data_IF_153924898924
#
_entry.id   IF_153924898924
#
_cell.length_a   1.000
_cell.length_b   1.000
_cell.length_c   1.000
_cell.angle_alpha   90.00
_cell.angle_beta   90.00
_cell.angle_gamma   90.00
#
_symmetry.space_group_name_H-M   'P 1'
#
loop_
_entity.id
_entity.type
_entity.pdbx_description
1 polymer ?
#
# COMPACT_ATOMS: atom_id res chain seq x y z
N UNK A 1 -61.70 43.20 24.31
CA UNK A 1 -60.75 43.89 24.69
C UNK A 1 -59.12 42.32 24.88
N UNK A 2 -59.47 40.94 24.35
CA UNK A 2 -59.04 40.05 24.18
C UNK A 2 -58.12 39.46 22.79
N UNK A 3 -58.25 40.43 22.10
CA UNK A 3 -57.87 39.91 20.72
C UNK A 3 -56.69 41.02 20.58
N UNK A 4 -55.70 41.84 20.88
CA UNK A 4 -54.57 42.50 21.04
C UNK A 4 -53.70 41.99 21.66
N UNK A 5 -53.37 41.28 22.45
CA UNK A 5 -52.66 40.55 23.56
C UNK A 5 -51.99 39.49 22.61
N UNK A 6 -52.65 38.58 22.10
CA UNK A 6 -51.95 37.42 21.45
C UNK A 6 -51.31 37.17 19.87
N UNK A 7 -51.44 38.88 19.61
CA UNK A 7 -50.81 39.20 17.96
C UNK A 7 -49.07 39.66 18.97
N UNK A 8 -49.01 40.15 19.42
CA UNK A 8 -47.86 40.85 20.28
C UNK A 8 -47.04 39.47 20.77
N UNK A 9 -47.28 38.45 21.08
CA UNK A 9 -46.60 37.52 21.95
C UNK A 9 -46.05 36.70 20.62
N UNK A 10 -46.67 36.26 19.30
CA UNK A 10 -46.37 35.66 18.31
C UNK A 10 -44.96 36.80 17.16
N UNK A 11 -45.06 37.72 17.50
CA UNK A 11 -44.25 38.84 16.73
C UNK A 11 -43.12 38.53 17.77
N UNK A 12 -42.77 38.31 19.23
CA UNK A 12 -41.87 38.83 19.54
C UNK A 12 -41.01 37.10 19.19
N UNK A 13 -42.05 35.85 19.67
CA UNK A 13 -41.11 34.55 19.07
C UNK A 13 -40.45 34.52 17.80
N UNK A 14 -40.45 35.12 16.47
CA UNK A 14 -39.94 35.50 15.44
C UNK A 14 -38.83 36.00 15.09
N UNK A 15 -38.51 36.91 16.02
CA UNK A 15 -37.16 37.78 15.97
C UNK A 15 -35.98 37.30 16.54
N UNK A 16 -36.29 36.16 17.53
CA UNK A 16 -35.13 35.33 18.32
C UNK A 16 -34.50 33.59 17.41
N UNK A 17 -35.13 34.13 16.44
CA UNK A 17 -33.80 32.65 15.13
C UNK A 17 -33.33 33.45 14.34
N UNK A 18 -32.84 34.61 14.10
CA UNK A 18 -31.55 35.10 13.91
C UNK A 18 -30.15 35.18 14.10
N UNK A 19 -29.71 34.17 13.26
CA UNK A 19 -27.91 34.27 13.38
C UNK A 19 -27.48 33.44 14.51
N UNK A 20 -26.68 32.36 14.42
CA UNK A 20 -25.62 31.82 14.86
C UNK A 20 -24.79 31.28 13.80
N UNK A 21 -24.76 32.13 12.34
CA UNK A 21 -24.09 31.54 11.83
C UNK A 21 -22.45 31.83 12.16
N UNK A 22 -22.03 31.15 12.78
CA UNK A 22 -20.66 30.82 13.48
C UNK A 22 -19.38 30.81 12.27
N UNK A 23 -19.53 32.16 11.47
CA UNK A 23 -18.18 31.74 10.85
C UNK A 23 -17.00 30.74 11.11
N UNK A 24 -16.98 29.20 10.44
CA UNK A 24 -15.18 28.93 11.17
C UNK A 24 -14.52 29.97 10.57
N UNK A 25 -13.78 30.82 11.52
CA UNK A 25 -12.25 31.29 11.24
C UNK A 25 -11.46 30.32 10.41
N UNK A 26 -11.31 30.21 9.11
CA UNK A 26 -10.11 29.65 8.56
C UNK A 26 -8.57 29.70 9.61
N UNK A 27 -8.59 28.90 10.20
CA UNK A 27 -7.21 28.59 11.00
C UNK A 27 -6.19 28.50 9.81
N UNK A 28 -5.22 29.46 9.59
CA UNK A 28 -4.13 29.48 8.31
C UNK A 28 -3.34 29.37 9.33
N UNK A 29 -3.04 28.08 8.89
CA UNK A 29 -1.92 26.92 9.81
C UNK A 29 -0.03 28.24 10.02
N UNK A 30 0.23 28.65 11.12
CA UNK A 30 1.58 29.19 11.10
C UNK A 30 2.31 28.62 10.51
N UNK A 31 2.50 27.60 10.31
CA UNK A 31 3.51 26.75 9.48
C UNK A 31 2.95 26.11 8.25
N UNK A 32 3.57 25.81 7.52
CA UNK A 32 3.14 24.78 6.19
C UNK A 32 4.28 24.00 5.93
N UNK A 33 3.93 22.73 6.49
CA UNK A 33 5.23 21.78 6.20
C UNK A 33 4.96 20.83 4.66
N UNK A 34 6.42 20.97 4.23
CA UNK A 34 6.04 19.98 2.94
C UNK A 34 5.31 18.75 3.15
N UNK A 35 5.79 18.37 4.26
CA UNK A 35 5.43 16.87 4.82
C UNK A 35 5.43 17.07 6.21
N UNK A 36 4.46 16.22 6.72
CA UNK A 36 4.54 15.95 8.10
C UNK A 36 4.73 14.69 8.95
N UNK A 37 5.04 14.04 7.76
CA UNK A 37 5.44 12.63 8.17
C UNK A 37 6.57 11.69 7.50
N UNK A 38 7.82 11.34 7.68
CA UNK A 38 8.65 10.72 6.87
C UNK A 38 8.76 9.10 6.87
N UNK A 39 8.62 8.46 6.11
CA UNK A 39 9.17 7.23 6.22
C UNK A 39 10.19 6.75 5.52
N UNK A 40 11.51 6.41 6.68
CA UNK A 40 12.70 6.12 6.14
C UNK A 40 12.86 4.66 5.78
N UNK A 41 11.67 4.38 5.58
CA UNK A 41 11.89 2.23 5.50
C UNK A 41 12.25 1.81 6.02
N UNK A 42 13.42 0.94 5.76
CA UNK A 42 13.50 -0.58 6.59
C UNK A 42 15.40 -0.05 7.01
N UNK A 43 15.71 0.53 7.87
CA UNK A 43 16.75 0.02 8.87
C UNK A 43 17.22 -0.95 9.62
N UNK A 44 18.79 -1.52 8.80
CA UNK A 44 19.46 -1.99 9.25
C UNK A 44 20.27 -1.19 10.50
N UNK A 45 20.20 -2.69 11.43
CA UNK A 45 20.60 -1.81 13.02
C UNK A 45 22.02 -1.04 13.33
N UNK A 46 22.89 -2.27 12.07
CA UNK A 46 24.38 -2.01 12.09
C UNK A 46 24.61 -0.23 11.39
N UNK A 47 23.42 0.05 10.53
CA UNK A 47 23.95 1.22 9.47
C UNK A 47 24.06 2.74 10.39
N UNK A 48 23.71 2.15 11.59
CA UNK A 48 23.70 3.30 12.41
C UNK A 48 22.64 4.74 11.87
N UNK A 49 22.85 6.09 12.59
CA UNK A 49 21.84 7.02 12.59
C UNK A 49 21.34 6.87 11.51
N UNK A 50 19.77 6.95 10.95
CA UNK A 50 19.27 7.92 9.70
C UNK A 50 18.65 9.06 10.15
N UNK A 51 18.66 9.97 8.43
CA UNK A 51 18.45 11.80 8.43
C UNK A 51 17.31 11.52 8.22
N UNK A 52 15.96 12.13 8.58
CA UNK A 52 14.42 13.06 7.89
C UNK A 52 14.97 14.10 8.22
N UNK A 53 14.55 14.66 7.03
CA UNK A 53 14.32 16.20 6.56
C UNK A 53 13.31 16.95 6.48
N UNK A 54 12.81 17.80 7.47
CA UNK A 54 11.48 18.47 7.44
C UNK A 54 11.84 20.20 7.16
N UNK A 55 10.84 20.37 5.94
CA UNK A 55 10.95 22.18 5.78
C UNK A 55 9.44 22.57 6.02
N UNK A 56 9.47 23.77 6.21
CA UNK A 56 8.21 24.56 6.61
C UNK A 56 8.49 25.64 5.83
N UNK A 57 7.50 26.78 5.79
CA UNK A 57 7.65 28.32 5.77
C UNK A 57 6.67 28.60 6.74
N UNK A 58 6.92 29.75 6.96
CA UNK A 58 6.22 30.62 8.01
C UNK A 58 5.20 31.63 7.54
N UNK A 59 3.88 31.50 8.14
CA UNK A 59 2.76 32.24 6.90
C UNK A 59 2.85 33.32 7.77
N UNK A 60 2.45 34.00 9.14
CA UNK A 60 1.68 34.72 9.26
C UNK A 60 2.87 36.05 9.40
N UNK A 61 2.37 37.05 9.72
CA UNK A 61 2.90 38.65 9.49
C UNK A 61 3.41 38.77 11.13
N UNK A 62 4.06 38.33 11.79
CA UNK A 62 5.12 37.75 13.21
C UNK A 62 6.12 37.31 12.99
N UNK A 63 7.38 37.91 13.83
CA UNK A 63 8.31 37.10 13.39
C UNK A 63 8.80 35.66 14.09
N UNK A 64 9.04 34.62 13.71
CA UNK A 64 8.73 33.54 14.00
C UNK A 64 10.05 32.93 14.38
N UNK A 65 10.57 31.94 15.26
CA UNK A 65 11.51 31.41 16.19
C UNK A 65 11.33 30.11 16.26
N UNK A 66 11.84 28.99 16.02
CA UNK A 66 11.66 28.01 16.63
C UNK A 66 12.28 27.87 18.29
N UNK A 67 11.19 27.50 19.24
CA UNK A 67 11.88 27.82 20.89
C UNK A 67 11.83 26.29 21.30
N UNK A 68 11.26 25.38 20.77
CA UNK A 68 11.88 24.03 21.44
C UNK A 68 11.46 22.97 20.63
N UNK A 69 12.14 22.14 20.99
CA UNK A 69 12.15 20.57 19.91
C UNK A 69 12.11 19.62 20.42
N UNK A 70 10.57 18.68 20.99
CA UNK A 70 10.87 17.80 21.85
C UNK A 70 10.50 16.52 20.90
N UNK A 71 11.24 15.42 21.03
CA UNK A 71 11.40 13.98 20.61
C UNK A 71 10.64 12.70 21.84
N UNK A 72 9.78 11.68 21.66
CA UNK A 72 9.47 10.86 22.69
C UNK A 72 10.13 9.53 22.51
N UNK A 73 11.31 9.57 22.39
CA UNK A 73 12.90 8.90 22.77
C UNK A 73 14.08 9.53 22.49
N UNK A 74 14.85 9.15 23.70
CA UNK A 74 16.71 9.92 23.18
C UNK A 74 17.31 8.92 21.93
N UNK A 75 16.78 7.88 21.53
CA UNK A 75 16.35 7.34 20.29
C UNK A 75 16.65 8.30 18.98
N UNK A 76 16.07 9.51 19.26
CA UNK A 76 15.75 10.66 18.11
C UNK A 76 16.75 11.85 18.47
N UNK A 77 17.08 11.99 17.75
CA UNK A 77 18.05 13.74 17.96
C UNK A 77 17.85 14.62 16.65
N UNK A 78 17.40 16.05 17.50
CA UNK A 78 17.08 16.81 16.30
C UNK A 78 17.88 18.30 16.41
N UNK A 79 18.40 18.82 14.79
CA UNK A 79 18.89 19.77 14.80
C UNK A 79 17.92 20.61 13.55
N UNK A 80 17.70 22.05 13.85
CA UNK A 80 16.76 22.74 13.52
C UNK A 80 17.52 24.76 13.70
N UNK A 81 17.28 25.02 12.17
CA UNK A 81 17.33 26.32 11.99
C UNK A 81 16.88 26.75 13.52
N UNK A 82 18.18 28.00 13.98
CA UNK A 82 17.83 28.94 14.98
C UNK A 82 17.48 30.38 14.66
N UNK A 83 17.12 30.74 13.43
CA UNK A 83 16.94 31.78 12.79
C UNK A 83 15.69 32.31 13.18
N UNK A 84 15.56 33.72 13.25
CA UNK A 84 14.37 34.83 13.05
C UNK A 84 13.94 34.54 11.86
N UNK A 85 12.69 34.09 11.72
CA UNK A 85 11.99 33.90 10.03
C UNK A 85 10.78 35.07 10.33
N UNK A 86 10.94 35.77 9.17
CA UNK A 86 9.71 37.12 8.81
C UNK A 86 8.58 36.13 7.93
N UNK A 87 7.74 36.59 7.89
CA UNK A 87 6.61 36.29 6.90
C UNK A 87 7.07 35.83 5.32
N UNK A 88 6.94 34.43 4.67
CA UNK A 88 7.56 33.77 3.97
C UNK A 88 9.04 33.07 4.30
N UNK A 89 9.60 33.19 5.18
CA UNK A 89 10.54 32.49 5.10
C UNK A 89 10.39 31.05 5.51
N UNK A 90 11.53 30.36 5.27
CA UNK A 90 11.62 28.99 5.27
C UNK A 90 12.77 28.44 6.21
N UNK A 91 12.26 27.59 7.08
CA UNK A 91 13.33 26.58 7.57
C UNK A 91 13.23 25.00 7.37
N UNK A 92 14.33 24.78 8.17
CA UNK A 92 14.43 22.87 8.30
C UNK A 92 15.04 22.25 9.78
N UNK A 93 14.62 21.44 9.42
CA UNK A 93 14.16 20.41 10.97
C UNK A 93 15.31 19.24 10.63
N UNK A 94 16.37 18.74 10.84
CA UNK A 94 16.79 17.30 10.63
C UNK A 94 16.92 16.38 11.49
N UNK A 95 16.03 15.65 11.39
CA UNK A 95 15.77 14.39 12.65
C UNK A 95 16.41 13.28 12.71
N UNK A 96 17.56 12.83 13.51
CA UNK A 96 18.55 12.03 13.40
C UNK A 96 17.91 10.72 14.29
N UNK A 97 17.87 9.60 13.54
CA UNK A 97 17.06 8.13 14.66
C UNK A 97 17.93 7.11 14.39
N UNK A 98 18.74 6.96 15.72
CA UNK A 98 19.17 5.49 15.91
C UNK A 98 18.44 4.21 16.04
N UNK A 99 18.47 3.63 14.96
CA UNK A 99 17.59 2.10 15.04
C UNK A 99 18.21 1.15 16.12
N UNK A 100 19.74 1.24 16.49
CA UNK A 100 20.39 0.51 16.97
C UNK A 100 19.31 -0.44 18.57
N UNK A 101 18.47 0.42 19.08
CA UNK A 101 17.98 -0.04 20.46
C UNK A 101 16.46 -0.39 19.89
N UNK A 102 15.93 0.05 18.55
CA UNK A 102 14.70 -0.15 18.23
C UNK A 102 13.99 -1.73 17.23
N UNK A 103 13.65 -2.51 17.34
CA UNK A 103 13.31 -3.76 16.95
C UNK A 103 11.71 -3.59 16.01
N UNK A 104 11.77 -4.01 14.80
CA UNK A 104 10.14 -4.24 14.31
C UNK A 104 9.96 -2.83 13.82
N UNK A 105 8.79 -2.31 13.66
CA UNK A 105 8.37 -0.79 13.01
C UNK A 105 8.07 -0.16 14.05
N UNK A 106 8.38 1.06 13.94
CA UNK A 106 8.75 2.07 14.56
C UNK A 106 7.96 3.36 14.54
N UNK A 107 6.91 4.35 15.15
CA UNK A 107 6.26 5.34 15.09
C UNK A 107 7.27 6.12 15.68
N UNK A 108 7.57 7.55 15.28
CA UNK A 108 8.28 8.88 16.39
C UNK A 108 7.90 10.25 16.25
N UNK A 109 7.13 10.97 17.72
CA UNK A 109 6.47 12.12 17.32
C UNK A 109 7.94 12.96 17.82
N UNK A 110 7.58 13.77 16.90
CA UNK A 110 8.68 15.27 17.19
C UNK A 110 7.68 16.59 17.25
N UNK A 111 7.26 17.20 18.71
CA UNK A 111 6.68 18.05 18.74
C UNK A 111 7.31 19.40 18.62
N UNK A 112 7.46 20.42 17.47
CA UNK A 112 8.46 21.60 17.48
C UNK A 112 7.21 22.59 17.86
N UNK A 113 7.68 23.18 18.71
CA UNK A 113 7.13 24.52 19.90
C UNK A 113 8.16 25.90 19.00
N UNK A 114 7.40 26.99 18.52
CA UNK A 114 7.60 28.31 18.59
C UNK A 114 7.47 29.36 19.36
N UNK A 115 7.83 30.50 19.47
CA UNK A 115 7.49 31.34 20.38
C UNK A 115 6.35 32.04 20.19
N UNK A 116 5.72 31.94 19.60
CA UNK A 116 4.32 32.70 19.37
C UNK A 116 2.88 31.49 20.27
N UNK A 117 2.30 32.14 20.99
CA UNK A 117 1.16 31.62 22.06
C UNK A 117 0.61 30.76 21.18
N UNK A 118 0.23 29.42 21.16
CA UNK A 118 -0.28 28.14 20.72
C UNK A 118 0.42 27.89 19.39
N UNK A 119 1.60 27.87 18.84
CA UNK A 119 2.32 27.49 18.18
C UNK A 119 3.06 26.57 18.33
N UNK A 120 2.24 25.06 18.17
CA UNK A 120 2.81 23.60 18.43
C UNK A 120 2.21 22.78 16.90
N UNK A 121 3.66 22.20 16.82
CA UNK A 121 3.02 21.36 15.19
C UNK A 121 3.82 20.08 15.90
N UNK A 122 3.18 18.86 15.41
CA UNK A 122 3.61 17.59 15.28
C UNK A 122 3.99 17.08 14.14
N UNK A 123 5.33 16.12 14.13
CA UNK A 123 5.83 15.43 12.94
C UNK A 123 6.13 14.06 13.24
N UNK A 124 5.97 13.13 12.67
CA UNK A 124 6.29 12.05 12.63
C UNK A 124 7.27 11.42 11.74
N UNK A 125 8.17 10.43 12.30
CA UNK A 125 9.09 9.47 11.20
C UNK A 125 8.85 8.24 11.51
N UNK A 126 8.72 7.37 10.87
CA UNK A 126 8.45 5.79 10.56
C UNK A 126 8.97 5.26 9.80
N UNK A 127 9.13 3.49 10.30
CA UNK A 127 9.98 2.56 9.30
C UNK A 127 10.18 1.46 10.33
N UNK A 128 11.06 0.41 9.60
CA UNK A 128 10.98 -0.83 10.27
C UNK A 128 12.85 -1.23 10.74
N UNK A 129 13.20 -1.09 12.13
CA UNK A 129 14.17 -1.54 12.37
C UNK A 129 14.46 -3.08 12.33
N UNK A 130 15.34 -3.33 11.80
CA UNK A 130 16.23 -4.60 11.62
C UNK A 130 16.69 -5.33 12.65
N UNK A 131 17.29 -5.74 13.70
CA UNK A 131 18.09 -6.20 14.12
C UNK A 131 19.01 -7.48 13.72
N UNK A 132 20.25 -7.47 13.72
CA UNK A 132 21.15 -8.21 13.40
C UNK A 132 20.99 -9.66 13.93
N UNK A 133 20.83 -10.57 13.41
CA UNK A 133 20.70 -11.71 13.19
C UNK A 133 21.52 -12.26 14.10
N UNK A 134 21.70 -13.28 15.20
CA UNK A 134 22.42 -13.58 16.24
C UNK A 134 22.93 -14.95 15.32
N UNK A 135 22.31 -15.60 14.28
CA UNK A 135 23.09 -16.57 13.01
C UNK A 135 22.50 -16.31 12.12
N UNK A 136 23.56 -15.90 11.48
CA UNK A 136 23.13 -15.36 9.79
C UNK A 136 23.13 -16.63 9.53
N UNK A 137 23.35 -17.71 9.09
CA UNK A 137 23.31 -18.90 8.62
C UNK A 137 22.11 -19.31 8.52
N UNK A 138 20.88 -19.19 10.04
CA UNK A 138 19.65 -19.67 10.29
C UNK A 138 19.37 -18.75 9.62
N UNK A 139 19.22 -17.46 9.70
CA UNK A 139 18.65 -16.03 9.39
C UNK A 139 18.33 -15.83 7.83
N UNK A 140 19.13 -16.70 7.27
CA UNK A 140 19.08 -16.93 5.58
C UNK A 140 19.57 -17.82 4.72
N UNK A 141 18.29 -18.72 5.14
CA UNK A 141 18.15 -20.30 4.88
C UNK A 141 18.66 -20.31 2.97
N UNK A 142 17.88 -19.76 2.89
CA UNK A 142 17.91 -19.84 1.12
C UNK A 142 19.44 -19.40 0.45
N UNK A 143 19.90 -19.88 -0.14
CA UNK A 143 21.21 -19.40 -0.67
C UNK A 143 21.26 -19.51 -1.89
N UNK A 144 21.88 -18.56 -3.20
CA UNK A 144 22.23 -18.63 -4.13
C UNK A 144 23.16 -17.87 -4.36
N UNK A 145 24.66 -18.89 -4.80
CA UNK A 145 26.01 -18.31 -4.83
C UNK A 145 26.58 -18.24 -3.60
N UNK A 146 27.20 -17.23 -3.35
CA UNK A 146 27.49 -16.27 -2.48
C UNK A 146 26.45 -15.54 -1.34
N UNK A 147 25.11 -15.44 -1.66
CA UNK A 147 24.02 -14.46 -1.41
C UNK A 147 23.11 -15.49 -0.70
N UNK A 148 22.75 -15.20 0.48
CA UNK A 148 21.79 -15.03 1.48
C UNK A 148 20.31 -14.79 1.21
N UNK A 149 19.44 -15.20 1.46
CA UNK A 149 18.41 -14.43 1.40
C UNK A 149 17.09 -15.08 2.30
N UNK A 150 16.76 -14.12 3.10
CA UNK A 150 16.10 -14.33 4.40
C UNK A 150 14.74 -15.45 4.29
N UNK A 151 14.13 -14.50 2.72
CA UNK A 151 12.46 -15.41 2.65
C UNK A 151 12.55 -16.56 1.14
N UNK A 152 12.06 -17.20 0.70
CA UNK A 152 12.40 -17.85 -0.38
C UNK A 152 11.58 -17.28 -1.69
N UNK A 153 10.72 -16.34 -1.12
CA UNK A 153 9.76 -15.32 -2.47
C UNK A 153 9.78 -14.26 -1.81
N UNK A 154 9.68 -12.66 -2.85
CA UNK A 154 9.74 -11.75 -2.82
C UNK A 154 8.06 -11.15 -2.72
N UNK A 155 7.18 -11.03 -1.58
CA UNK A 155 5.86 -10.91 -1.46
C UNK A 155 5.37 -9.27 -1.69
N UNK A 156 5.10 -9.08 -2.38
CA UNK A 156 4.87 -7.40 -2.47
C UNK A 156 3.37 -7.43 -2.16
N UNK A 157 2.76 -8.74 -2.38
CA UNK A 157 1.43 -8.58 -1.46
C UNK A 157 0.28 -7.61 -2.33
N UNK A 158 -0.45 -6.38 -2.21
CA UNK A 158 -1.00 -5.89 -3.20
C UNK A 158 -0.46 -4.74 -3.69
N UNK A 159 -0.83 -4.73 -4.71
CA UNK A 159 0.07 -3.40 -5.72
C UNK A 159 -0.84 -2.58 -6.40
N UNK A 160 -0.95 -1.56 -6.80
CA UNK A 160 -1.96 -0.79 -7.32
C UNK A 160 -2.14 -0.19 -8.38
N UNK A 161 -2.58 -0.04 -9.56
CA UNK A 161 -2.20 0.12 -10.87
C UNK A 161 -1.72 1.98 -10.99
N UNK A 162 -1.89 2.86 -10.00
CA UNK A 162 -1.26 4.25 -9.75
C UNK A 162 -0.20 4.66 -9.77
N UNK A 163 0.69 3.59 -9.56
CA UNK A 163 2.19 3.75 -8.94
C UNK A 163 2.95 2.67 -9.09
N UNK A 164 4.23 2.42 -9.25
CA UNK A 164 4.94 1.25 -8.69
C UNK A 164 5.34 1.02 -7.16
N UNK A 165 5.10 -0.20 -6.59
CA UNK A 165 5.45 -0.16 -5.17
C UNK A 165 7.00 -0.82 -5.15
N UNK A 166 7.29 -0.74 -3.90
CA UNK A 166 8.53 -0.29 -3.94
C UNK A 166 8.39 -1.57 -2.58
N UNK A 167 9.37 -2.95 -2.66
CA UNK A 167 9.68 -3.60 -1.06
C UNK A 167 11.07 -4.17 -1.08
N UNK A 168 11.34 -3.74 -0.44
CA UNK A 168 12.60 -4.01 0.50
C UNK A 168 13.23 -5.39 0.66
N UNK A 169 14.17 -6.17 0.51
CA UNK A 169 14.50 -7.43 0.75
C UNK A 169 16.14 -7.64 1.00
N UNK A 170 16.17 -8.04 1.92
CA UNK A 170 17.57 -8.16 3.03
C UNK A 170 18.05 -9.51 2.43
N UNK A 171 19.47 -8.65 2.23
CA UNK A 171 20.36 -10.36 1.55
C UNK A 171 21.47 -10.27 2.70
N UNK A 172 22.60 -10.65 2.75
CA UNK A 172 23.56 -11.05 3.34
C UNK A 172 24.90 -11.95 2.32
N UNK A 173 26.22 -11.18 1.83
CA UNK A 173 26.76 -11.78 1.75
C UNK A 173 28.00 -12.97 2.70
N UNK A 174 27.58 -14.17 2.33
CA UNK A 174 28.34 -15.35 2.70
C UNK A 174 29.59 -15.22 1.44
N UNK A 175 30.02 -14.38 1.00
CA UNK A 175 31.14 -15.04 0.14
C UNK A 175 32.37 -13.90 0.43
N UNK A 176 33.48 -13.75 0.08
CA UNK A 176 34.58 -13.73 0.55
C UNK A 176 35.10 -12.03 0.09
N UNK A 177 34.00 -11.73 -0.87
CA UNK A 177 34.82 -10.83 -1.76
C UNK A 177 33.58 -9.30 -1.44
N UNK A 178 33.78 -7.86 -1.36
CA UNK A 178 32.37 -7.00 -1.22
C UNK A 178 31.55 -7.72 -2.62
N UNK A 179 30.56 -7.12 -2.53
CA UNK A 179 29.55 -6.93 -3.43
C UNK A 179 28.95 -5.28 -3.59
N UNK A 180 29.71 -4.97 -5.15
CA UNK A 180 29.36 -3.56 -5.37
C UNK A 180 28.03 -3.13 -6.25
N UNK A 181 27.77 -2.11 -5.64
CA UNK A 181 26.49 -2.14 -6.31
C UNK A 181 26.08 -1.96 -7.49
N UNK A 182 27.28 -1.15 -8.23
CA UNK A 182 27.61 -0.74 -9.61
C UNK A 182 27.78 -2.17 -10.44
N UNK A 183 28.20 -2.96 -10.14
CA UNK A 183 28.24 -4.18 -10.70
C UNK A 183 26.81 -5.52 -10.58
N UNK A 184 25.69 -5.12 -10.10
CA UNK A 184 24.67 -5.77 -10.03
C UNK A 184 23.99 -5.36 -11.48
N UNK A 185 24.00 -6.48 -12.07
CA UNK A 185 23.22 -7.03 -13.43
C UNK A 185 21.73 -7.49 -12.91
N UNK A 186 20.44 -6.87 -13.24
CA UNK A 186 19.30 -7.85 -13.38
C UNK A 186 18.60 -7.83 -14.80
N UNK A 187 18.19 -8.85 -14.60
CA UNK A 187 17.55 -9.66 -16.06
C UNK A 187 16.22 -10.34 -15.94
N UNK A 188 14.95 -9.92 -16.49
CA UNK A 188 13.50 -10.45 -15.60
C UNK A 188 12.38 -9.04 -17.02
N UNK A 189 11.06 -9.26 -16.25
CA UNK A 189 10.28 -8.80 -16.79
C UNK A 189 10.35 -7.09 -16.89
N UNK A 190 10.23 -5.99 -17.82
CA UNK A 190 10.37 -5.03 -17.49
C UNK A 190 10.27 -3.44 -16.66
N UNK A 191 8.49 -3.68 -16.39
CA UNK A 191 8.11 -3.59 -15.06
C UNK A 191 8.54 -3.94 -13.44
N UNK A 192 9.80 -5.09 -13.61
CA UNK A 192 10.49 -4.99 -12.14
C UNK A 192 11.77 -4.71 -12.58
N UNK A 193 12.29 -4.22 -11.28
CA UNK A 193 13.75 -3.16 -11.25
C UNK A 193 14.02 -3.78 -9.95
N UNK A 194 15.29 -3.75 -9.80
CA UNK A 194 16.12 -4.26 -8.76
C UNK A 194 17.37 -3.14 -8.31
N UNK A 195 17.60 -2.78 -7.15
CA UNK A 195 18.77 -1.75 -7.20
C UNK A 195 19.18 -2.08 -5.45
N UNK A 196 20.74 -2.21 -5.44
CA UNK A 196 21.32 -2.53 -4.03
C UNK A 196 21.45 -0.62 -3.57
N UNK A 197 20.88 -0.70 -2.51
CA UNK A 197 21.12 0.24 -1.10
C UNK A 197 22.14 0.66 -0.81
N UNK A 198 22.90 -0.27 -0.35
CA UNK A 198 24.27 0.16 0.04
C UNK A 198 25.38 -0.04 -0.96
N UNK A 199 26.53 0.69 -1.06
CA UNK A 199 27.41 0.85 -2.24
C UNK A 199 28.39 -0.47 -2.67
N UNK A 200 28.39 -0.69 -0.91
CA UNK A 200 28.94 -1.89 -1.23
C UNK A 200 28.55 -2.73 0.31
N UNK A 201 28.54 -4.41 0.20
CA UNK A 201 28.21 -5.13 1.16
C UNK A 201 29.35 -6.29 1.10
N UNK A 202 29.88 -6.09 2.34
CA UNK A 202 31.33 -6.88 2.75
C UNK A 202 30.91 -8.03 3.05
N UNK A 203 31.96 -9.19 3.25
CA UNK A 203 31.65 -10.07 3.40
C UNK A 203 31.30 -10.34 4.65
N UNK A 204 30.35 -11.10 5.32
CA UNK A 204 29.57 -11.24 6.75
C UNK A 204 28.91 -10.20 6.73
N UNK A 205 28.43 -9.31 5.96
CA UNK A 205 27.34 -8.10 6.02
C UNK A 205 26.27 -8.44 5.36
N UNK A 206 25.38 -7.61 5.67
CA UNK A 206 23.84 -7.83 5.38
C UNK A 206 24.04 -6.75 4.29
N UNK A 207 22.91 -6.52 3.29
CA UNK A 207 22.37 -5.33 2.63
C UNK A 207 20.66 -5.57 2.42
N UNK A 208 20.37 -4.00 1.52
CA UNK A 208 19.01 -4.23 0.97
C UNK A 208 18.98 -4.43 0.14
N UNK A 209 17.79 -4.92 -0.84
CA UNK A 209 18.00 -4.98 -2.20
C UNK A 209 16.08 -3.91 -2.18
N UNK A 210 16.28 -3.09 -3.61
CA UNK A 210 14.63 -2.16 -3.29
C UNK A 210 14.26 -3.29 -4.57
N UNK A 211 13.25 -3.87 -4.79
CA UNK A 211 12.39 -4.35 -5.66
C UNK A 211 11.36 -3.49 -5.99
N UNK A 212 10.99 -2.72 -7.06
CA UNK A 212 10.35 -1.90 -7.66
C UNK A 212 9.43 -2.93 -8.29
N UNK A 213 8.36 -2.95 -8.43
CA UNK A 213 7.25 -3.44 -9.11
C UNK A 213 6.21 -2.58 -10.15
N UNK A 214 6.44 -2.43 -11.36
CA UNK A 214 5.19 -1.26 -11.76
C UNK A 214 4.03 -1.51 -12.17
N UNK A 215 2.77 -1.97 -11.77
CA UNK A 215 1.64 -2.71 -12.03
C UNK A 215 1.31 -1.74 -13.28
N UNK A 216 1.75 -0.49 -13.65
CA UNK A 216 1.26 0.52 -14.81
C UNK A 216 1.91 0.02 -15.98
N UNK A 217 3.03 -0.57 -15.83
CA UNK A 217 3.91 -1.12 -16.94
C UNK A 217 3.31 -2.58 -17.12
N UNK A 218 2.85 -3.48 -16.23
CA UNK A 218 2.55 -4.59 -16.44
C UNK A 218 1.19 -4.74 -16.75
N UNK A 219 0.59 -3.52 -17.25
CA UNK A 219 -0.76 -3.50 -17.73
C UNK A 219 -1.64 -5.11 -17.17
N UNK A 220 -1.68 -5.84 -16.64
CA UNK A 220 -2.04 -6.78 -16.56
C UNK A 220 -2.50 -7.07 -14.70
N UNK A 221 -3.95 -6.94 -14.29
CA UNK A 221 -4.65 -7.17 -12.90
C UNK A 221 -4.43 -9.11 -12.40
N UNK A 222 -4.59 -9.28 -11.16
CA UNK A 222 -4.78 -10.30 -10.50
C UNK A 222 -3.12 -10.91 -9.96
N UNK A 223 -3.37 -11.97 -9.73
CA UNK A 223 -1.93 -12.94 -9.21
C UNK A 223 -1.03 -12.99 -10.71
N UNK A 224 0.75 -12.69 -10.03
CA UNK A 224 1.73 -12.89 -10.39
C UNK A 224 2.29 -13.49 -9.80
N UNK A 225 3.36 -14.42 -10.92
CA UNK A 225 4.83 -15.24 -9.74
C UNK A 225 5.84 -14.85 -11.24
N UNK A 226 6.57 -13.98 -10.81
CA UNK A 226 7.41 -13.78 -11.77
C UNK A 226 9.14 -14.16 -11.34
N UNK A 227 9.91 -13.86 -12.07
CA UNK A 227 11.36 -14.59 -11.74
C UNK A 227 12.82 -13.28 -12.22
N UNK A 228 13.07 -13.12 -11.49
CA UNK A 228 14.67 -12.10 -11.85
C UNK A 228 15.51 -12.39 -11.23
N UNK A 229 16.49 -12.96 -12.28
CA UNK A 229 18.07 -13.21 -12.38
C UNK A 229 18.71 -11.74 -11.93
N UNK A 230 19.55 -12.04 -10.58
CA UNK A 230 20.53 -11.11 -10.29
C UNK A 230 22.01 -11.90 -10.46
N UNK A 231 22.84 -10.91 -11.04
CA UNK A 231 23.97 -11.14 -10.91
C UNK A 231 25.11 -9.82 -10.60
N UNK A 232 26.55 -10.21 -9.87
CA UNK A 232 27.05 -9.53 -9.28
C UNK A 232 28.58 -9.66 -9.97
N UNK A 233 29.52 -9.01 -10.81
CA UNK A 233 30.83 -9.20 -11.74
C UNK A 233 31.39 -10.53 -10.80
N UNK A 234 31.40 -11.59 -12.22
CA UNK A 234 32.08 -12.78 -11.66
C UNK A 234 31.04 -13.95 -10.83
N UNK A 235 30.18 -13.67 -10.43
CA UNK A 235 29.19 -14.16 -9.30
C UNK A 235 28.42 -14.79 -10.21
N UNK A 236 27.94 -16.23 -9.65
CA UNK A 236 26.57 -16.82 -10.44
C UNK A 236 25.43 -16.58 -9.96
N UNK A 237 24.45 -16.50 -11.23
CA UNK A 237 23.08 -15.64 -10.95
C UNK A 237 22.30 -15.89 -9.87
N UNK A 238 21.97 -14.91 -8.97
CA UNK A 238 21.15 -15.44 -7.93
C UNK A 238 19.22 -15.19 -7.91
N UNK A 239 19.05 -15.91 -8.11
CA UNK A 239 17.10 -15.59 -8.94
C UNK A 239 16.31 -15.02 -7.42
N UNK A 240 15.58 -14.64 -7.82
CA UNK A 240 14.66 -14.01 -7.02
C UNK A 240 13.16 -14.25 -7.91
N UNK A 241 12.78 -14.80 -6.99
CA UNK A 241 10.98 -15.11 -7.34
C UNK A 241 10.34 -13.99 -7.07
N UNK A 242 9.30 -12.99 -7.37
CA UNK A 242 8.26 -12.01 -7.40
C UNK A 242 6.87 -12.35 -7.52
N UNK A 243 6.48 -12.25 -6.43
CA UNK A 243 4.84 -12.47 -6.15
C UNK A 243 4.23 -10.86 -5.99
N UNK A 244 3.26 -11.24 -6.54
CA UNK A 244 2.54 -9.78 -6.30
C UNK A 244 0.76 -10.15 -6.74
N UNK A 245 -0.08 -9.41 -6.51
CA UNK A 245 -1.40 -9.29 -6.70
C UNK A 245 -1.92 -7.28 -7.14
N UNK A 246 -1.89 -7.72 -8.23
CA UNK A 246 -1.84 -6.50 -9.33
C UNK A 246 -3.54 -6.22 -9.16
N UNK A 247 -4.12 -4.51 -8.67
CA UNK A 247 -5.96 -3.81 -8.34
C UNK A 247 -5.54 -2.99 -9.09
N UNK A 248 -6.75 -2.70 -10.00
CA UNK A 248 -6.78 -1.43 -10.57
C UNK A 248 -7.09 -0.91 -9.26
N UNK A 249 -6.35 0.87 -9.57
CA UNK A 249 -6.59 1.53 -8.61
C UNK A 249 -8.29 2.76 -8.77
N UNK A 250 -8.48 2.93 -8.47
CA UNK A 250 -9.75 3.85 -8.25
C UNK A 250 -9.38 4.88 -6.63
N UNK A 251 -9.66 6.33 -7.83
CA UNK A 251 -9.93 7.22 -7.39
C UNK A 251 -10.98 6.95 -5.79
N UNK A 252 -10.96 7.89 -4.44
CA UNK A 252 -12.01 8.31 -3.68
C UNK A 252 -13.16 8.80 -4.08
N UNK A 253 -14.40 8.69 -4.11
CA UNK A 253 -15.43 8.82 -4.46
C UNK A 253 -16.06 9.73 -3.53
N UNK A 254 -16.92 10.80 -3.99
CA UNK A 254 -17.76 11.76 -2.89
C UNK A 254 -18.96 11.01 -3.03
N UNK A 255 -19.60 11.58 -2.23
CA UNK A 255 -20.99 10.80 -1.51
C UNK A 255 -21.97 10.28 -2.73
N UNK A 256 -22.17 11.88 -3.78
CA UNK A 256 -23.19 12.12 -4.67
C UNK A 256 -22.40 10.93 -6.15
N UNK A 257 -21.35 10.49 -6.14
CA UNK A 257 -20.86 9.74 -6.45
C UNK A 257 -21.10 8.21 -6.47
N UNK A 258 -21.64 7.47 -5.44
CA UNK A 258 -21.46 6.11 -4.74
C UNK A 258 -22.92 5.96 -5.54
N UNK A 259 -24.06 6.42 -5.71
CA UNK A 259 -24.99 5.76 -6.56
C UNK A 259 -24.58 5.89 -7.81
N UNK A 260 -23.69 6.80 -8.79
CA UNK A 260 -24.13 6.36 -10.21
C UNK A 260 -22.67 5.33 -10.44
N UNK A 261 -21.85 5.19 -10.11
CA UNK A 261 -20.15 4.39 -10.42
C UNK A 261 -21.23 2.55 -10.48
N UNK A 262 -20.97 1.71 -11.56
CA UNK A 262 -20.94 0.72 -11.99
C UNK A 262 -21.02 -0.30 -10.71
N UNK A 263 -22.06 -1.03 -10.48
CA UNK A 263 -21.58 -2.05 -9.18
C UNK A 263 -22.01 -3.63 -10.08
N UNK A 264 -20.96 -4.56 -10.12
CA UNK A 264 -21.40 -6.27 -9.79
C UNK A 264 -22.08 -6.58 -8.63
N UNK A 265 -23.26 -7.76 -9.80
CA UNK A 265 -23.50 -8.78 -8.57
C UNK A 265 -23.33 -9.96 -9.49
N UNK A 266 -22.60 -10.81 -8.44
CA UNK A 266 -22.84 -12.32 -8.76
C UNK A 266 -23.75 -13.21 -8.13
N UNK A 267 -24.36 -14.00 -8.89
CA UNK A 267 -25.34 -14.58 -8.42
C UNK A 267 -25.32 -16.00 -9.09
N UNK A 268 -25.44 -17.20 -7.96
CA UNK A 268 -24.99 -17.46 -6.61
C UNK A 268 -23.60 -16.82 -6.43
N UNK A 269 -22.87 -16.20 -5.41
CA UNK A 269 -21.62 -16.21 -5.35
C UNK A 269 -20.77 -17.50 -4.71
N UNK A 270 -21.39 -18.79 -4.57
CA UNK A 270 -21.02 -19.81 -3.82
C UNK A 270 -21.94 -20.56 -4.98
N UNK A 271 -21.44 -21.89 -5.52
CA UNK A 271 -21.55 -23.18 -6.01
C UNK A 271 -20.79 -24.18 -4.97
N UNK A 272 -22.17 -25.46 -4.57
CA UNK A 272 -21.57 -26.33 -3.94
C UNK A 272 -22.16 -27.49 -4.94
N UNK A 273 -20.43 -27.71 -5.50
CA UNK A 273 -20.80 -29.41 -6.71
C UNK A 273 -21.13 -30.53 -5.46
N UNK A 274 -21.98 -30.77 -4.19
CA UNK A 274 -21.92 -31.59 -3.76
C UNK A 274 -20.28 -33.04 -3.85
N UNK A 275 -21.19 -34.07 -3.37
CA UNK A 275 -20.07 -35.13 -4.12
C UNK A 275 -19.99 -35.51 -5.21
N UNK A 276 -18.61 -35.28 -5.85
CA UNK A 276 -18.66 -35.14 -7.29
C UNK A 276 -17.36 -36.25 -7.71
N UNK A 277 -17.34 -37.33 -8.81
CA UNK A 277 -16.20 -38.16 -9.06
C UNK A 277 -14.99 -36.94 -10.19
N UNK A 278 -13.97 -38.20 -9.68
CA UNK A 278 -12.56 -37.44 -10.22
C UNK A 278 -12.15 -37.52 -11.61
N UNK A 279 -13.14 -38.56 -12.25
CA UNK A 279 -13.59 -38.68 -14.14
C UNK A 279 -14.71 -37.90 -14.57
N UNK A 280 -15.40 -37.02 -13.62
CA UNK A 280 -16.38 -36.47 -14.17
C UNK A 280 -16.28 -34.85 -14.27
N UNK A 281 -15.94 -34.36 -15.14
CA UNK A 281 -15.71 -32.64 -15.67
C UNK A 281 -17.27 -32.32 -15.49
N UNK A 282 -17.19 -30.96 -14.46
CA UNK A 282 -18.51 -30.21 -13.86
C UNK A 282 -18.43 -29.05 -14.51
N UNK A 283 -19.53 -28.83 -15.38
CA UNK A 283 -19.86 -27.42 -15.93
C UNK A 283 -21.19 -26.12 -15.30
N UNK A 284 -20.50 -25.19 -15.02
CA UNK A 284 -21.99 -24.57 -14.11
C UNK A 284 -21.99 -23.12 -15.08
N UNK A 285 -23.41 -22.57 -14.46
CA UNK A 285 -23.00 -20.65 -14.87
C UNK A 285 -23.35 -20.16 -13.47
N UNK A 286 -22.68 -19.24 -13.48
CA UNK A 286 -23.52 -18.00 -12.65
C UNK A 286 -24.07 -16.84 -13.24
N UNK A 287 -24.85 -15.74 -13.00
CA UNK A 287 -24.95 -14.76 -13.78
C UNK A 287 -24.17 -13.32 -12.98
N UNK A 288 -23.96 -12.56 -14.06
CA UNK A 288 -23.20 -11.51 -13.51
C UNK A 288 -24.00 -10.23 -14.08
N UNK A 289 -24.73 -8.95 -13.04
CA UNK A 289 -25.68 -8.33 -12.95
C UNK A 289 -24.97 -6.80 -13.06
N UNK A 290 -25.15 -5.81 -13.96
CA UNK A 290 -24.50 -4.78 -13.63
C UNK A 290 -25.57 -3.96 -12.31
N UNK A 291 -25.66 -3.74 -11.21
CA UNK A 291 -26.93 -2.92 -10.88
C UNK A 291 -26.32 -1.62 -10.35
N UNK A 292 -25.20 -1.11 -11.19
CA UNK A 292 -24.99 0.19 -11.28
C UNK A 292 -26.12 0.97 -12.11
N UNK A 293 -25.47 2.31 -12.43
CA UNK A 293 -25.64 3.34 -13.26
C UNK A 293 -25.18 3.66 -14.26
N UNK A 294 -23.81 3.36 -14.15
CA UNK A 294 -22.70 3.18 -15.19
C UNK A 294 -22.43 1.72 -15.86
N UNK A 295 -21.57 1.82 -16.89
CA UNK A 295 -21.54 0.67 -17.78
C UNK A 295 -20.13 -0.01 -17.14
N UNK A 296 -20.53 -1.21 -16.72
CA UNK A 296 -19.84 -1.98 -16.27
C UNK A 296 -18.90 -3.02 -17.22
N UNK A 297 -17.15 -2.83 -16.90
CA UNK A 297 -16.20 -3.86 -17.79
C UNK A 297 -15.86 -4.28 -16.79
N UNK A 298 -16.30 -5.84 -17.42
CA UNK A 298 -15.10 -7.27 -16.83
C UNK A 298 -13.51 -6.71 -17.25
N UNK A 299 -12.53 -6.32 -16.57
CA UNK A 299 -11.56 -6.60 -16.70
C UNK A 299 -10.69 -7.97 -17.00
N UNK A 300 -10.96 -8.97 -16.00
CA UNK A 300 -10.41 -10.04 -16.12
C UNK A 300 -11.13 -11.29 -15.00
N UNK A 301 -11.21 -12.05 -15.67
CA UNK A 301 -11.89 -13.68 -15.05
C UNK A 301 -10.47 -14.52 -14.50
N UNK A 302 -10.05 -14.79 -13.38
CA UNK A 302 -9.21 -15.54 -12.83
C UNK A 302 -9.32 -16.47 -11.98
N UNK A 303 -8.92 -17.89 -12.48
CA UNK A 303 -9.35 -19.16 -11.67
C UNK A 303 -7.74 -19.37 -10.69
N UNK A 304 -8.03 -20.21 -9.68
CA UNK A 304 -6.88 -20.17 -8.68
C UNK A 304 -6.25 -21.41 -9.11
N UNK A 305 -6.58 -22.48 -10.35
CA UNK A 305 -5.70 -23.54 -10.97
C UNK A 305 -5.92 -23.42 -12.28
N UNK A 306 -5.26 -24.49 -12.71
CA UNK A 306 -5.36 -24.67 -14.25
C UNK A 306 -6.73 -25.52 -14.85
N UNK A 307 -7.24 -26.15 -13.69
CA UNK A 307 -8.46 -27.02 -13.76
C UNK A 307 -9.83 -26.33 -14.06
N UNK A 308 -9.58 -24.89 -14.28
CA UNK A 308 -11.26 -23.67 -14.23
C UNK A 308 -10.81 -23.58 -15.43
N UNK A 309 -11.99 -23.94 -16.58
CA UNK A 309 -11.90 -22.84 -17.49
C UNK A 309 -13.24 -21.95 -17.59
N UNK A 310 -12.70 -20.15 -18.03
CA UNK A 310 -14.03 -19.76 -17.91
C UNK A 310 -14.14 -18.70 -18.75
N UNK A 311 -15.51 -18.69 -18.86
CA UNK A 311 -16.01 -18.19 -20.58
C UNK A 311 -17.00 -17.03 -19.96
N UNK A 312 -17.17 -15.96 -20.47
CA UNK A 312 -18.03 -14.98 -21.18
C UNK A 312 -18.45 -14.36 -22.26
N UNK A 313 -19.84 -14.03 -22.74
CA UNK A 313 -20.25 -13.64 -23.76
C UNK A 313 -19.74 -12.52 -24.29
N UNK A 314 -18.90 -11.51 -23.60
CA UNK A 314 -18.84 -10.13 -23.57
C UNK A 314 -18.30 -9.38 -22.02
N UNK A 315 -17.37 -8.67 -22.25
CA UNK A 315 -17.30 -7.84 -20.99
C UNK A 315 -17.62 -6.82 -20.66
N UNK A 316 -18.62 -6.39 -21.88
CA UNK A 316 -19.34 -4.83 -20.92
C UNK A 316 -20.41 -5.45 -20.81
N UNK A 317 -20.97 -4.20 -19.56
CA UNK A 317 -22.12 -4.69 -18.73
C UNK A 317 -23.28 -3.41 -18.73
N UNK A 318 -24.23 -3.35 -19.47
CA UNK A 318 -24.98 -2.00 -19.24
C UNK A 318 -25.78 -2.17 -18.12
N UNK A 319 -26.09 -1.05 -17.53
CA UNK A 319 -26.64 -1.14 -16.45
C UNK A 319 -28.50 -1.31 -16.65
N UNK A 320 -28.48 -2.33 -15.52
CA UNK A 320 -29.44 -3.49 -15.50
C UNK A 320 -29.02 -4.77 -16.09
N UNK A 321 -28.47 -4.74 -17.11
CA UNK A 321 -27.94 -6.00 -17.98
C UNK A 321 -27.57 -7.04 -17.22
N UNK A 322 -27.62 -8.27 -17.28
CA UNK A 322 -26.82 -9.41 -17.19
C UNK A 322 -26.21 -10.38 -18.19
N UNK A 323 -25.25 -11.22 -17.88
CA UNK A 323 -24.16 -12.22 -18.75
C UNK A 323 -23.92 -13.34 -17.71
N UNK A 324 -23.92 -14.40 -18.72
CA UNK A 324 -23.75 -15.74 -17.80
C UNK A 324 -22.07 -15.62 -18.04
N UNK A 325 -21.21 -15.94 -16.51
CA UNK A 325 -19.95 -16.45 -16.86
C UNK A 325 -20.47 -18.48 -16.64
N UNK A 326 -19.62 -19.06 -17.70
CA UNK A 326 -19.67 -20.41 -17.98
C UNK A 326 -18.26 -20.84 -17.08
N UNK A 327 -18.38 -22.09 -16.43
CA UNK A 327 -17.59 -23.02 -15.27
C UNK A 327 -17.19 -23.41 -15.76
N UNK A 328 -16.20 -24.53 -16.61
CA UNK A 328 -15.55 -25.97 -16.50
C UNK A 328 -14.98 -26.06 -15.45
N UNK A 329 -15.14 -26.97 -14.85
CA UNK A 329 -14.03 -26.98 -13.87
C UNK A 329 -14.23 -28.93 -14.05
N UNK A 330 -12.68 -29.28 -14.48
CA UNK A 330 -12.02 -30.34 -13.92
C UNK A 330 -11.41 -31.43 -12.59
N UNK A 331 -12.24 -31.93 -11.93
CA UNK A 331 -11.67 -32.56 -11.14
C UNK A 331 -10.38 -33.43 -10.90
N UNK A 332 -10.01 -34.24 -12.36
CA UNK A 332 -8.66 -34.68 -12.56
C UNK A 332 -7.63 -34.90 -11.70
N UNK A 333 -7.56 -35.98 -10.80
CA UNK A 333 -5.82 -36.17 -10.17
C UNK A 333 -6.36 -35.21 -8.38
N UNK A 334 -7.74 -35.30 -8.31
CA UNK A 334 -8.13 -34.66 -6.63
C UNK A 334 -8.65 -35.48 -5.89
N UNK A 335 -8.71 -35.48 -5.16
CA UNK A 335 -9.32 -36.14 -3.96
C UNK A 335 -9.84 -35.70 -2.70
N UNK A 336 -11.18 -35.78 -1.68
CA UNK A 336 -11.60 -35.23 -1.02
C UNK A 336 -12.27 -33.72 -1.07
N UNK A 337 -12.39 -33.13 0.53
CA UNK A 337 -12.93 -31.98 -0.13
C UNK A 337 -11.84 -31.01 -0.94
N UNK A 338 -12.31 -30.36 -1.94
CA UNK A 338 -11.94 -29.16 -2.46
C UNK A 338 -12.48 -27.98 -2.43
N UNK A 339 -11.52 -26.88 -2.79
CA UNK A 339 -12.46 -25.06 -2.77
C UNK A 339 -11.50 -24.49 -3.94
N UNK A 340 -12.37 -23.75 -4.88
CA UNK A 340 -11.46 -23.46 -5.83
C UNK A 340 -12.00 -21.98 -5.91
N UNK A 341 -11.72 -21.00 -6.15
CA UNK A 341 -11.62 -19.52 -5.86
C UNK A 341 -11.71 -19.00 -6.99
N UNK A 342 -12.67 -17.86 -7.72
CA UNK A 342 -12.98 -17.41 -9.31
C UNK A 342 -12.61 -15.76 -8.86
N UNK A 343 -11.39 -15.15 -9.02
CA UNK A 343 -11.61 -13.40 -8.57
C UNK A 343 -11.85 -12.88 -9.94
N UNK A 344 -12.81 -12.22 -9.88
CA UNK A 344 -13.47 -11.65 -10.98
C UNK A 344 -13.13 -9.95 -10.94
N UNK A 345 -12.34 -9.59 -11.77
CA UNK A 345 -12.14 -7.89 -11.75
C UNK A 345 -13.19 -7.03 -12.57
N UNK A 346 -13.08 -5.69 -11.99
CA UNK A 346 -14.05 -5.02 -12.62
C UNK A 346 -13.93 -3.61 -12.60
N UNK A 347 -14.78 -2.87 -13.58
CA UNK A 347 -14.54 -1.16 -13.04
C UNK A 347 -15.52 -1.29 -12.11
N UNK A 348 -16.16 -1.78 -11.21
CA UNK A 348 -16.52 -1.18 -10.18
C UNK A 348 -15.80 -1.23 -8.91
N UNK A 349 -16.03 0.29 -8.95
CA UNK A 349 -14.79 1.22 -7.99
C UNK A 349 -15.28 0.84 -6.04
N UNK A 350 -15.88 0.54 -6.49
CA UNK A 350 -16.62 -0.15 -4.45
C UNK A 350 -16.71 -1.79 -4.39
N UNK A 351 -16.72 -2.48 -5.15
CA UNK A 351 -15.98 -4.06 -5.15
C UNK A 351 -15.01 -4.36 -6.14
N UNK A 352 -13.83 -3.62 -6.49
CA UNK A 352 -13.02 -4.06 -7.79
C UNK A 352 -12.86 -5.60 -8.56
N UNK A 353 -12.75 -5.99 -7.05
CA UNK A 353 -12.64 -7.72 -7.43
C UNK A 353 -13.48 -8.40 -6.34
N UNK A 354 -13.79 -9.59 -6.83
CA UNK A 354 -15.20 -10.00 -6.10
C UNK A 354 -15.01 -11.61 -6.50
N UNK A 355 -15.20 -12.34 -5.20
CA UNK A 355 -14.95 -13.51 -4.95
C UNK A 355 -15.72 -14.95 -5.35
N UNK A 356 -16.15 -15.71 -6.24
CA UNK A 356 -16.79 -16.88 -6.77
C UNK A 356 -16.27 -17.64 -6.04
N UNK A 357 -16.94 -18.47 -5.28
CA UNK A 357 -16.03 -19.93 -4.58
C UNK A 357 -17.11 -21.24 -5.40
N UNK A 358 -16.02 -22.42 -5.65
CA UNK A 358 -17.06 -23.41 -6.28
C UNK A 358 -15.96 -24.16 -4.94
N UNK A 359 -16.78 -25.47 -4.49
CA UNK A 359 -16.83 -26.50 -3.90
C UNK A 359 -17.31 -27.53 -3.85
N UNK A 360 -16.84 -28.33 -3.48
CA UNK A 360 -16.88 -30.42 -4.14
C UNK A 360 -16.30 -30.51 -2.70
N UNK A 361 -16.62 -32.20 -2.99
CA UNK A 361 -16.31 -33.24 -2.73
C UNK A 361 -16.02 -34.65 -3.63
N UNK A 362 -14.66 -34.37 -3.64
CA UNK A 362 -13.91 -35.15 -4.79
C UNK A 362 -13.35 -36.68 -4.79
N UNK A 363 -14.40 -37.73 -4.96
CA UNK A 363 -14.41 -39.12 -4.99
C UNK A 363 -13.29 -40.04 -6.08
#
# INVERSE_FOLDING_TARGET
>A
MFRIQKAIFLFLLFSFSAQIIQAQETVIPRLIWKVNKVDLGSLLEEEGAKIAEFEFTHTQDSLFYIDQVITDCGCTTVDYSKDTLSVGGTGKLLVSFDPSSTAGFFSRMIVVKGNLIGSQDTLYIEGTSIPFPENPVLAYPRKEGTLGFRLPKVNLGEVLTNGPKVKQVEIYNFGTEPIQRKDLIYSGPEYIKVFQQEEMIYPNQRGLLDVVYDAVIKEELGFSEDQVLLTWAGEKAARLDVIANVFEYFPPLSKDQLNQVPQLSISPSEIDLKEISANSIQNKSVTLTNKGREVLEIRKIQGNCDCLVLEISKTTINPGESIDLKITFDPKGRKGIDQRNIYIFSTDPLNSVQLLILKSRVE
#
